data_IF_401133641323
#
_entry.id   IF_401133641323
#
_cell.length_a   1.000
_cell.length_b   1.000
_cell.length_c   1.000
_cell.angle_alpha   90.00
_cell.angle_beta   90.00
_cell.angle_gamma   90.00
#
_symmetry.space_group_name_H-M   'P 1'
#
loop_
_entity.id
_entity.type
_entity.pdbx_description
1 polymer ?
#
# COMPACT_ATOMS: atom_id res chain seq x y z
N UNK A 1 2.48 -29.43 33.39
CA UNK A 1 1.22 -28.20 33.60
C UNK A 1 -0.03 -27.71 32.68
N UNK A 2 -1.00 -27.69 33.41
CA UNK A 2 -2.57 -27.79 32.48
C UNK A 2 -2.53 -26.74 31.49
N UNK A 3 -1.69 -25.74 31.55
CA UNK A 3 -1.67 -24.39 30.45
C UNK A 3 -1.21 -25.09 29.40
N UNK A 4 -0.30 -25.83 29.48
CA UNK A 4 1.05 -26.34 27.98
C UNK A 4 -0.18 -27.64 27.20
N UNK A 5 -0.73 -28.37 28.11
CA UNK A 5 -1.45 -29.23 27.85
C UNK A 5 -2.91 -28.41 26.27
N UNK A 6 -3.29 -27.72 27.20
CA UNK A 6 -4.16 -26.63 26.35
C UNK A 6 -3.34 -26.10 25.12
N UNK A 7 -2.97 -25.55 25.26
CA UNK A 7 -2.33 -24.80 24.33
C UNK A 7 -1.59 -26.16 23.35
N UNK A 8 -1.35 -27.16 23.20
CA UNK A 8 -0.85 -27.81 22.54
C UNK A 8 -1.95 -29.09 21.96
N UNK A 9 -3.24 -28.59 22.76
CA UNK A 9 -4.28 -29.52 22.30
C UNK A 9 -5.29 -28.65 21.42
N UNK A 10 -5.40 -27.39 21.29
CA UNK A 10 -5.63 -26.22 20.75
C UNK A 10 -5.10 -26.03 19.16
N UNK A 11 -3.60 -26.07 19.29
CA UNK A 11 -2.74 -25.93 18.34
C UNK A 11 -2.79 -27.13 17.59
N UNK A 12 -3.14 -28.30 17.74
CA UNK A 12 -3.57 -29.88 17.43
C UNK A 12 -5.20 -29.56 16.38
N UNK A 13 -6.26 -28.95 16.95
CA UNK A 13 -7.58 -28.70 16.79
C UNK A 13 -7.62 -27.93 15.52
N UNK A 14 -6.82 -26.30 15.81
CA UNK A 14 -6.45 -25.91 14.52
C UNK A 14 -5.62 -26.20 13.58
N UNK A 15 -4.76 -26.81 14.03
CA UNK A 15 -3.82 -27.97 12.25
C UNK A 15 -4.89 -28.40 12.16
N UNK A 16 -5.68 -29.25 12.33
CA UNK A 16 -6.97 -30.13 11.89
C UNK A 16 -8.28 -29.44 11.10
N UNK A 17 -8.19 -28.22 12.03
CA UNK A 17 -9.37 -27.40 10.93
C UNK A 17 -8.39 -26.49 9.58
N UNK A 18 -7.33 -26.32 10.02
CA UNK A 18 -6.60 -25.53 8.83
C UNK A 18 -6.38 -26.49 7.66
N UNK A 19 -5.52 -27.91 8.18
CA UNK A 19 -5.54 -28.75 6.91
C UNK A 19 -6.46 -29.79 6.28
N UNK A 20 -7.80 -29.87 6.08
CA UNK A 20 -8.89 -30.03 5.55
C UNK A 20 -9.51 -28.85 5.36
N UNK A 21 -9.59 -27.65 5.18
CA UNK A 21 -10.16 -26.65 4.13
C UNK A 21 -8.88 -26.25 2.82
N UNK A 22 -8.67 -26.84 2.09
CA UNK A 22 -7.67 -26.24 0.90
C UNK A 22 -8.41 -25.40 0.44
N UNK A 23 -9.05 -23.94 0.60
CA UNK A 23 -9.08 -22.93 0.65
C UNK A 23 -7.85 -22.59 -0.91
N UNK A 24 -8.59 -22.19 -1.57
CA UNK A 24 -6.96 -21.76 -2.66
C UNK A 24 -6.63 -20.20 -2.01
N UNK A 25 -5.40 -20.20 -2.17
CA UNK A 25 -4.53 -19.36 -1.85
C UNK A 25 -4.97 -17.95 -2.92
N UNK A 26 -5.44 -17.13 -2.06
CA UNK A 26 -5.54 -15.75 -2.89
C UNK A 26 -4.52 -14.87 -3.41
N UNK A 27 -4.39 -14.35 -4.92
CA UNK A 27 -3.31 -14.25 -5.31
C UNK A 27 -3.61 -12.41 -5.73
N UNK A 28 -4.02 -11.67 -4.26
CA UNK A 28 -4.22 -10.44 -4.39
C UNK A 28 -3.48 -9.41 -4.95
N UNK A 29 -3.71 -8.74 -6.15
CA UNK A 29 -2.57 -7.51 -6.38
C UNK A 29 -3.43 -6.04 -6.12
N UNK A 30 -3.01 -5.84 -5.03
CA UNK A 30 -3.57 -4.10 -4.76
C UNK A 30 -2.99 -3.18 -4.30
N UNK A 31 -3.49 -1.91 -4.94
CA UNK A 31 -2.88 -0.78 -4.86
C UNK A 31 -3.51 -0.28 -3.88
N UNK A 32 -2.73 -0.01 -2.76
CA UNK A 32 -3.20 0.75 -1.09
C UNK A 32 -3.09 2.40 -0.99
N UNK A 33 -4.03 2.98 -1.92
CA UNK A 33 -4.23 4.75 -1.79
C UNK A 33 -4.67 5.53 -0.63
N UNK A 34 -4.51 6.86 -0.34
CA UNK A 34 -4.68 7.19 0.51
C UNK A 34 -3.70 8.35 1.30
N UNK A 35 -4.51 9.48 2.29
CA UNK A 35 -3.51 10.29 2.77
C UNK A 35 -2.36 10.28 3.56
N UNK A 36 -1.74 10.80 4.41
CA UNK A 36 -1.31 10.21 5.82
C UNK A 36 -2.61 9.91 6.57
N UNK A 37 -2.10 9.30 7.99
CA UNK A 37 -2.56 8.69 9.01
C UNK A 37 -4.08 7.90 8.78
N UNK A 38 -4.16 7.45 7.16
CA UNK A 38 -5.09 6.28 6.81
C UNK A 38 -5.34 5.28 7.39
N UNK A 39 -3.21 5.22 7.88
CA UNK A 39 -2.80 3.54 8.08
C UNK A 39 -2.74 2.46 7.58
N UNK A 40 -2.36 2.82 6.19
CA UNK A 40 -1.92 2.30 4.78
C UNK A 40 -1.01 1.03 4.69
N UNK A 41 0.14 1.71 5.66
CA UNK A 41 1.44 0.54 5.79
C UNK A 41 0.87 -0.36 6.89
N UNK A 42 0.37 -0.08 7.85
CA UNK A 42 -0.33 -0.99 8.74
C UNK A 42 -1.64 -2.01 8.18
N UNK A 43 -1.97 -1.75 7.13
CA UNK A 43 -2.79 -2.36 6.95
C UNK A 43 -2.60 -3.30 5.10
N UNK A 44 -1.17 -2.51 4.99
CA UNK A 44 -0.36 -3.97 3.59
C UNK A 44 0.24 -4.92 4.60
N UNK A 45 0.81 -4.35 5.72
CA UNK A 45 1.50 -5.69 6.59
C UNK A 45 0.22 -6.53 7.09
N UNK A 46 -0.39 -6.27 7.26
CA UNK A 46 -2.38 -6.88 7.74
C UNK A 46 -2.18 -7.65 6.99
N UNK A 47 -2.71 -7.55 5.79
CA UNK A 47 -2.73 -7.88 4.39
C UNK A 47 -1.64 -8.92 4.12
N UNK A 48 -0.79 -8.51 3.85
CA UNK A 48 0.90 -9.36 3.59
C UNK A 48 0.81 -10.67 4.60
N UNK A 49 0.37 -10.61 6.16
CA UNK A 49 0.94 -11.66 6.85
C UNK A 49 -0.57 -12.47 6.71
N UNK A 50 -1.33 -12.14 6.01
CA UNK A 50 -3.14 -12.66 6.33
C UNK A 50 -2.91 -14.08 6.14
N UNK A 51 -3.40 -15.27 6.76
CA UNK A 51 -3.22 -16.40 6.63
C UNK A 51 -3.47 -17.29 4.94
N UNK A 52 -4.84 -16.17 4.27
CA UNK A 52 -5.07 -16.75 2.96
C UNK A 52 -4.00 -16.42 1.95
N UNK A 53 -3.55 -15.34 2.40
CA UNK A 53 -2.09 -14.54 1.43
C UNK A 53 -0.89 -15.28 1.74
N UNK A 54 -0.45 -15.46 2.47
CA UNK A 54 0.78 -16.55 3.02
C UNK A 54 0.46 -17.52 2.43
N UNK A 55 -0.61 -18.09 2.59
CA UNK A 55 -1.37 -20.13 3.09
C UNK A 55 -0.86 -20.73 3.72
N UNK A 56 -0.63 -21.68 3.89
CA UNK A 56 -0.24 -23.03 4.71
C UNK A 56 1.09 -23.89 4.49
N UNK A 57 1.86 -22.84 3.93
CA UNK A 57 3.43 -22.82 3.29
C UNK A 57 4.40 -23.56 4.69
N UNK A 58 5.32 -24.29 4.23
CA UNK A 58 5.91 -24.59 5.46
C UNK A 58 7.41 -23.80 5.45
N UNK A 59 7.62 -23.08 4.61
CA UNK A 59 8.23 -21.72 4.69
C UNK A 59 7.57 -20.80 4.35
N UNK A 60 7.39 -19.03 5.17
CA UNK A 60 6.17 -18.27 4.73
C UNK A 60 7.27 -16.96 3.87
N UNK A 61 6.25 -17.24 2.49
CA UNK A 61 6.66 -16.41 1.62
C UNK A 61 5.60 -15.43 1.61
N UNK A 62 6.24 -14.48 1.81
CA UNK A 62 5.11 -13.04 1.86
C UNK A 62 4.94 -12.91 0.16
N UNK A 63 3.76 -12.02 0.25
CA UNK A 63 3.86 -11.74 -1.06
C UNK A 63 4.79 -10.30 -0.93
N UNK A 64 5.42 -9.85 -2.16
CA UNK A 64 5.98 -8.58 -2.44
C UNK A 64 5.32 -7.36 -2.47
N UNK A 65 5.48 -6.80 -1.25
CA UNK A 65 5.44 -5.49 -0.45
C UNK A 65 6.29 -4.81 -0.67
N UNK A 66 5.65 -3.42 -1.95
CA UNK A 66 6.63 -2.26 -2.23
C UNK A 66 5.72 -1.17 -1.68
N UNK A 67 6.49 -0.19 -1.27
CA UNK A 67 6.21 0.99 -0.89
C UNK A 67 6.80 2.28 -1.73
N UNK A 68 5.89 2.96 -2.32
CA UNK A 68 5.79 4.32 -3.19
C UNK A 68 6.57 5.33 -2.35
N UNK A 69 6.48 5.47 -1.06
CA UNK A 69 6.91 6.34 0.07
C UNK A 69 8.99 5.72 0.26
N UNK A 70 9.19 4.41 -0.23
CA UNK A 70 10.72 4.37 -0.59
C UNK A 70 11.24 5.64 -0.64
N UNK A 71 12.53 6.20 -0.10
CA UNK A 71 13.63 7.20 -0.52
C UNK A 71 14.71 6.56 -1.56
N UNK A 72 13.86 6.34 -2.71
CA UNK A 72 14.51 5.72 -3.59
C UNK A 72 15.71 6.43 -4.24
N UNK A 73 15.52 8.09 -4.85
CA UNK A 73 16.20 8.71 -5.49
C UNK A 73 17.11 9.85 -4.57
N UNK A 74 17.04 9.66 -3.01
CA UNK A 74 18.32 10.11 -1.81
C UNK A 74 18.51 9.15 -0.83
N UNK A 75 20.15 9.36 0.17
CA UNK A 75 19.75 8.67 0.81
C UNK A 75 19.78 9.21 2.04
N UNK A 76 18.69 9.66 2.16
CA UNK A 76 18.24 10.27 3.53
C UNK A 76 16.69 9.93 4.24
N UNK A 77 16.43 9.60 5.31
CA UNK A 77 15.20 9.50 5.81
C UNK A 77 14.12 10.43 5.57
N UNK A 78 13.13 10.00 4.97
CA UNK A 78 12.17 10.75 4.83
C UNK A 78 12.07 11.58 3.65
N UNK A 79 13.48 11.14 2.32
CA UNK A 79 14.11 11.64 1.08
C UNK A 79 12.79 11.62 0.11
N UNK A 80 13.45 12.03 -1.34
CA UNK A 80 12.62 11.95 -2.48
C UNK A 80 12.39 10.06 -3.17
N UNK A 81 11.55 10.15 -3.55
CA UNK A 81 11.17 9.12 -4.49
C UNK A 81 10.25 9.12 -5.55
N UNK A 82 9.99 7.86 -6.31
CA UNK A 82 9.08 8.12 -7.29
C UNK A 82 7.31 8.58 -7.21
N UNK A 83 7.18 9.04 -5.92
CA UNK A 83 6.08 9.72 -5.77
C UNK A 83 6.26 11.40 -5.44
N UNK A 84 7.24 11.41 -4.99
CA UNK A 84 7.40 13.18 -4.79
C UNK A 84 8.77 13.42 -5.48
N UNK A 85 8.95 13.18 -6.50
CA UNK A 85 9.80 13.35 -7.02
C UNK A 85 10.41 15.06 -7.51
N UNK A 86 11.46 15.76 -7.90
CA UNK A 86 11.24 16.76 -7.79
C UNK A 86 11.74 17.08 -9.96
N UNK A 87 11.43 18.27 -10.48
CA UNK A 87 11.17 18.47 -11.94
C UNK A 87 11.85 17.83 -12.24
N UNK A 88 13.33 17.67 -12.31
CA UNK A 88 14.27 17.16 -12.51
C UNK A 88 14.57 15.30 -12.74
N UNK A 89 13.68 14.99 -11.48
CA UNK A 89 13.63 13.34 -11.45
C UNK A 89 12.83 12.61 -12.09
N UNK A 90 11.67 13.65 -12.97
CA UNK A 90 10.42 12.96 -13.47
C UNK A 90 11.25 12.59 -14.38
N UNK A 91 12.27 12.01 -15.45
CA UNK A 91 12.63 11.20 -16.24
C UNK A 91 12.81 9.53 -15.34
N UNK A 92 12.97 10.08 -14.13
CA UNK A 92 13.47 8.25 -13.40
C UNK A 92 12.34 8.25 -12.89
N UNK A 93 11.89 8.80 -12.08
CA UNK A 93 10.18 8.24 -11.81
C UNK A 93 9.65 6.95 -12.50
N UNK A 94 9.09 8.08 -13.85
CA UNK A 94 8.49 7.55 -15.02
C UNK A 94 8.92 6.19 -15.28
N UNK A 95 10.56 6.20 -15.38
CA UNK A 95 10.95 4.42 -15.97
C UNK A 95 11.22 3.91 -14.81
N UNK A 96 11.18 4.41 -13.38
CA UNK A 96 10.55 3.43 -12.55
C UNK A 96 9.30 3.26 -12.38
N UNK A 97 8.26 3.50 -12.87
CA UNK A 97 7.25 3.23 -12.97
C UNK A 97 7.03 2.34 -14.09
N UNK A 98 7.58 2.82 -15.27
CA UNK A 98 7.66 1.64 -16.51
C UNK A 98 8.06 0.08 -15.99
N UNK A 99 9.13 0.15 -15.30
CA UNK A 99 10.15 -0.66 -14.66
C UNK A 99 8.83 -1.70 -14.13
N UNK A 100 8.45 -1.22 -12.86
CA UNK A 100 7.32 -1.65 -12.34
C UNK A 100 6.37 -2.81 -12.94
N UNK A 101 5.66 -1.83 -13.53
CA UNK A 101 4.67 -1.88 -14.91
C UNK A 101 4.95 -3.66 -15.36
N UNK A 102 6.40 -3.27 -15.88
CA UNK A 102 7.01 -4.48 -16.45
C UNK A 102 7.37 -5.84 -15.74
N UNK A 103 7.51 -5.69 -14.36
CA UNK A 103 8.40 -6.46 -13.33
C UNK A 103 6.30 -7.06 -13.11
N UNK A 104 5.25 -6.75 -12.86
CA UNK A 104 4.21 -6.93 -12.91
C UNK A 104 3.60 -7.85 -13.68
N UNK A 105 4.01 -7.29 -15.09
CA UNK A 105 3.52 -8.06 -16.25
C UNK A 105 4.47 -9.58 -16.25
N UNK A 106 5.25 -9.46 -16.14
CA UNK A 106 6.70 -10.68 -16.40
C UNK A 106 6.21 -11.80 -14.86
N UNK A 107 5.38 -11.22 -13.82
CA UNK A 107 5.30 -12.37 -12.75
C UNK A 107 3.48 -11.81 -12.09
N UNK A 108 2.98 -11.70 -13.48
CA UNK A 108 1.51 -11.97 -13.52
C UNK A 108 0.67 -12.90 -12.39
N UNK A 109 1.52 -14.72 -11.71
CA UNK A 109 1.09 -15.00 -10.78
C UNK A 109 1.06 -14.90 -9.63
N UNK A 110 1.95 -13.80 -9.34
CA UNK A 110 2.06 -13.41 -7.94
C UNK A 110 1.61 -12.29 -7.43
N UNK A 111 1.26 -12.74 -5.95
CA UNK A 111 0.70 -11.31 -5.13
C UNK A 111 1.05 -10.33 -5.29
N UNK A 112 0.85 -8.82 -4.98
CA UNK A 112 1.31 -7.62 -5.13
C UNK A 112 0.41 -7.22 -4.37
N UNK A 113 1.45 -6.51 -3.23
CA UNK A 113 0.61 -5.56 -2.59
C UNK A 113 1.29 -3.96 -2.23
N UNK A 114 0.56 -3.02 -2.93
CA UNK A 114 1.67 -2.08 -3.29
C UNK A 114 0.77 -0.66 -2.10
N UNK A 115 2.16 -0.23 -1.61
CA UNK A 115 1.49 0.86 -0.70
C UNK A 115 2.04 2.40 -1.11
N UNK A 116 0.92 2.64 -1.76
CA UNK A 116 0.96 4.16 -2.78
C UNK A 116 1.71 3.85 -3.86
N UNK A 117 1.33 4.46 -5.19
CA UNK A 117 1.33 4.40 -6.37
C UNK A 117 1.24 5.55 -6.94
N UNK A 118 0.65 5.44 -8.15
CA UNK A 118 0.51 6.94 -9.13
C UNK A 118 -0.24 8.40 -8.79
N UNK A 119 -1.69 7.39 -8.10
CA UNK A 119 -2.58 8.22 -7.44
C UNK A 119 -1.67 8.92 -6.29
N UNK A 120 -1.14 8.80 -5.62
CA UNK A 120 0.08 9.52 -4.84
C UNK A 120 0.74 10.55 -5.29
N UNK A 121 1.33 10.20 -6.52
CA UNK A 121 2.45 10.87 -7.18
C UNK A 121 1.24 11.99 -7.67
N UNK A 122 0.04 11.58 -8.85
CA UNK A 122 -0.73 12.66 -8.89
C UNK A 122 -1.13 13.56 -7.90
N UNK A 123 -1.69 13.09 -6.70
CA UNK A 123 -1.86 14.20 -5.58
C UNK A 123 -0.74 14.95 -5.35
N UNK A 124 0.46 14.64 -5.40
CA UNK A 124 1.77 15.20 -4.82
C UNK A 124 2.01 16.37 -5.76
N UNK A 125 2.00 16.17 -6.90
CA UNK A 125 2.63 16.82 -8.07
C UNK A 125 1.59 18.04 -8.20
N UNK A 126 0.47 17.84 -8.46
CA UNK A 126 -0.82 18.61 -8.09
C UNK A 126 -0.67 19.64 -7.12
N UNK A 127 -0.37 19.11 -5.61
CA UNK A 127 -0.70 20.09 -4.64
C UNK A 127 1.06 20.91 -4.81
N UNK A 128 2.27 20.48 -4.96
CA UNK A 128 3.10 20.75 -5.07
C UNK A 128 3.53 22.15 -6.23
N UNK A 129 3.54 21.05 -7.47
CA UNK A 129 4.00 21.37 -8.63
C UNK A 129 3.10 22.00 -9.79
N UNK A 130 1.91 22.06 -9.28
CA UNK A 130 0.53 22.55 -9.75
C UNK A 130 0.75 21.56 -11.06
N UNK A 131 1.23 20.58 -11.13
CA UNK A 131 1.44 19.48 -12.79
C UNK A 131 0.76 18.18 -12.18
N UNK A 132 -0.01 17.88 -13.41
CA UNK A 132 -0.71 16.31 -13.28
C UNK A 132 0.04 15.64 -14.10
N UNK A 133 -0.11 14.50 -14.07
CA UNK A 133 0.48 13.19 -14.64
C UNK A 133 -0.52 11.96 -14.90
N UNK A 134 -0.31 11.98 -16.74
CA UNK A 134 -1.53 10.97 -17.06
C UNK A 134 -0.75 9.50 -16.94
N UNK A 135 -1.52 8.65 -16.27
CA UNK A 135 -1.14 7.69 -15.90
C UNK A 135 -2.37 6.26 -16.44
N UNK A 136 -2.41 7.13 -17.19
CA UNK A 136 -4.15 5.88 -18.18
C UNK A 136 -3.31 4.96 -18.95
N UNK A 137 -2.13 4.55 -19.61
CA UNK A 137 -1.24 4.01 -20.25
C UNK A 137 -0.78 2.72 -18.67
N UNK A 138 -0.57 3.05 -17.69
CA UNK A 138 -0.29 2.18 -16.29
C UNK A 138 -0.93 1.28 -15.93
N UNK A 139 -2.48 2.46 -16.02
CA UNK A 139 -3.76 1.68 -15.91
C UNK A 139 -4.23 0.41 -16.57
N UNK A 140 -4.13 1.05 -17.82
CA UNK A 140 -4.18 -0.15 -18.96
C UNK A 140 -3.58 -1.17 -19.03
N UNK A 141 -1.98 -1.36 -18.30
CA UNK A 141 -1.51 -2.08 -18.24
C UNK A 141 -1.54 -3.62 -17.30
N UNK A 142 -2.45 -2.38 -16.18
CA UNK A 142 -2.28 -3.22 -14.78
C UNK A 142 -3.72 -3.58 -14.63
N UNK A 143 -4.66 -3.34 -15.73
CA UNK A 143 -6.01 -3.68 -15.80
C UNK A 143 -6.06 -5.46 -16.02
N UNK A 144 -5.68 -5.79 -16.88
CA UNK A 144 -5.73 -7.21 -17.21
C UNK A 144 -4.84 -8.42 -16.26
N UNK A 145 -4.29 -7.14 -15.50
CA UNK A 145 -3.21 -8.47 -14.64
C UNK A 145 -4.32 -8.69 -13.23
N UNK A 146 -5.30 -7.77 -13.18
CA UNK A 146 -6.24 -8.25 -12.00
C UNK A 146 -6.19 -7.28 -10.93
N UNK A 147 -5.26 -6.10 -11.28
CA UNK A 147 -4.69 -4.75 -10.11
C UNK A 147 -6.43 -4.39 -9.92
N UNK A 148 -6.24 -3.99 -7.97
CA UNK A 148 -7.70 -3.46 -7.92
C UNK A 148 -6.97 -2.06 -7.06
N UNK A 149 -7.90 -0.92 -7.15
CA UNK A 149 -7.62 0.39 -6.42
C UNK A 149 -7.88 0.09 -5.30
N UNK A 150 -7.22 0.08 -4.20
CA UNK A 150 -8.34 0.25 -2.81
C UNK A 150 -7.97 1.85 -2.37
N UNK A 151 -8.45 2.57 -1.86
CA UNK A 151 -8.55 3.70 -1.60
C UNK A 151 -9.04 3.99 0.37
N UNK A 152 -7.96 4.37 0.59
CA UNK A 152 -8.29 4.46 2.32
C UNK A 152 -8.54 5.42 2.56
N UNK A 153 -10.06 6.06 3.36
CA UNK A 153 -10.18 7.08 4.17
C UNK A 153 -10.48 6.88 5.23
N UNK A 154 -10.73 8.26 5.50
CA UNK A 154 -10.80 8.83 7.26
C UNK A 154 -12.04 9.85 7.07
N UNK A 155 -13.47 9.53 7.94
CA UNK A 155 -13.95 11.00 8.49
C UNK A 155 -13.18 11.72 8.88
N UNK A 156 -13.12 13.30 8.67
CA UNK A 156 -12.48 14.52 9.03
C UNK A 156 -11.88 14.67 10.62
N UNK A 157 -13.50 14.46 11.31
CA UNK A 157 -13.21 14.64 12.64
C UNK A 157 -12.35 12.99 13.38
N UNK A 158 -12.06 11.93 12.55
CA UNK A 158 -11.18 11.00 13.15
C UNK A 158 -9.51 11.16 12.90
N UNK A 159 -9.13 12.54 12.06
CA UNK A 159 -7.59 12.64 12.04
C UNK A 159 -7.25 12.76 13.19
N UNK A 160 -7.43 13.08 14.00
CA UNK A 160 -7.40 14.06 15.30
C UNK A 160 -6.73 12.62 16.02
N UNK A 161 -7.92 11.74 16.03
CA UNK A 161 -7.38 10.23 16.83
C UNK A 161 -6.18 9.66 16.24
N UNK A 162 -6.41 9.91 14.96
CA UNK A 162 -5.37 9.30 14.06
C UNK A 162 -3.83 9.67 14.17
N UNK A 163 -3.80 10.91 14.41
CA UNK A 163 -2.85 11.64 14.52
C UNK A 163 -2.18 11.23 16.13
N UNK A 164 -2.85 11.34 16.81
CA UNK A 164 -2.41 10.95 18.28
C UNK A 164 -1.85 9.86 18.77
N UNK A 165 -2.21 8.82 17.93
CA UNK A 165 -1.76 7.27 17.60
C UNK A 165 -0.64 7.31 17.17
N UNK A 166 -0.27 7.97 15.74
CA UNK A 166 0.62 8.00 15.07
C UNK A 166 2.09 8.69 15.56
N UNK A 167 2.08 9.78 16.48
CA UNK A 167 2.92 10.70 17.20
C UNK A 167 3.44 9.58 18.47
N UNK A 168 2.68 8.46 18.72
CA UNK A 168 3.57 7.35 19.78
C UNK A 168 4.79 7.02 19.43
N UNK A 169 5.01 6.55 17.93
CA UNK A 169 5.66 5.68 17.11
C UNK A 169 6.15 6.80 15.91
N UNK A 170 6.15 7.75 15.63
CA UNK A 170 6.36 8.08 14.63
C UNK A 170 8.03 8.95 15.23
N UNK A 171 9.05 8.58 13.88
CA UNK A 171 10.10 9.51 14.16
C UNK A 171 10.53 10.57 13.29
N UNK A 172 9.00 11.06 12.84
CA UNK A 172 8.95 12.49 12.21
C UNK A 172 7.42 13.03 12.48
N UNK A 173 7.39 13.41 14.22
CA UNK A 173 6.11 14.06 14.46
C UNK A 173 5.60 14.81 13.43
N UNK A 174 6.66 16.68 13.52
CA UNK A 174 5.90 17.62 12.24
C UNK A 174 5.32 17.37 11.36
N UNK A 175 5.65 16.46 10.78
CA UNK A 175 4.97 15.52 9.59
C UNK A 175 3.16 15.87 9.59
N UNK A 176 2.54 15.97 10.78
CA UNK A 176 1.43 15.65 10.96
C UNK A 176 0.96 16.99 11.62
N UNK A 177 0.94 17.75 11.60
CA UNK A 177 0.84 18.71 12.22
C UNK A 177 -0.20 19.31 11.53
N UNK A 178 -0.49 19.34 10.35
CA UNK A 178 -1.43 20.33 9.74
C UNK A 178 -2.70 19.24 8.97
N UNK A 179 -3.57 18.90 9.81
CA UNK A 179 -4.79 17.79 9.97
C UNK A 179 -5.56 18.29 8.35
N UNK A 180 -5.52 19.65 8.51
CA UNK A 180 -6.05 20.21 7.39
C UNK A 180 -5.72 19.82 5.61
N UNK A 181 -4.20 20.49 5.72
CA UNK A 181 -3.76 19.61 4.11
C UNK A 181 -4.19 18.04 3.82
N UNK A 182 -3.99 16.98 5.06
CA UNK A 182 -4.91 15.75 5.02
C UNK A 182 -6.39 15.61 4.83
N UNK A 183 -6.96 16.65 4.93
CA UNK A 183 -8.62 16.61 4.58
C UNK A 183 -8.04 17.06 3.10
N UNK A 184 -7.63 17.88 2.79
CA UNK A 184 -7.43 18.49 1.38
C UNK A 184 -6.74 17.15 0.39
N UNK A 185 -5.87 16.85 0.85
CA UNK A 185 -5.30 15.60 0.25
C UNK A 185 -6.56 14.40 0.34
N UNK A 186 -7.20 14.12 0.87
CA UNK A 186 -8.08 13.28 0.56
C UNK A 186 -9.32 13.25 -0.39
N UNK A 187 -9.47 14.20 -0.53
CA UNK A 187 -10.70 14.97 -1.33
C UNK A 187 -9.94 14.89 -2.58
N UNK A 188 -9.16 15.58 -3.06
CA UNK A 188 -8.06 15.52 -4.52
C UNK A 188 -7.61 14.30 -4.79
N UNK A 189 -7.51 12.77 -4.08
CA UNK A 189 -7.50 11.58 -4.16
C UNK A 189 -8.24 10.94 -4.41
N UNK A 190 -9.72 11.35 -3.97
CA UNK A 190 -10.69 10.78 -4.02
C UNK A 190 -11.07 11.29 -5.43
N UNK A 191 -11.19 12.08 -5.92
CA UNK A 191 -11.47 12.73 -7.12
C UNK A 191 -10.77 12.04 -8.14
N UNK A 192 -9.45 11.97 -7.95
CA UNK A 192 -8.60 10.91 -9.20
C UNK A 192 -8.90 9.39 -8.56
N UNK A 193 -9.23 9.15 -7.82
CA UNK A 193 -9.35 7.28 -7.55
C UNK A 193 -11.01 7.36 -8.38
N UNK A 194 -11.81 8.39 -8.38
CA UNK A 194 -12.96 8.36 -9.71
C UNK A 194 -12.67 8.10 -10.91
N UNK A 195 -11.83 9.01 -11.25
CA UNK A 195 -11.18 8.75 -12.17
C UNK A 195 -10.06 7.44 -13.42
N UNK A 196 -9.90 7.43 -12.08
CA UNK A 196 -9.06 5.75 -12.44
C UNK A 196 -10.16 4.42 -13.09
N UNK A 197 -9.48 4.02 -14.20
CA UNK A 197 -9.90 2.20 -15.01
C UNK A 197 -10.07 1.31 -14.21
N UNK A 198 -9.28 1.13 -13.12
CA UNK A 198 -8.92 -0.20 -11.81
C UNK A 198 -10.17 -0.32 -11.53
N UNK A 199 -10.39 -1.22 -11.00
CA UNK A 199 -11.81 -1.31 -9.72
C UNK A 199 -11.28 -1.63 -8.72
#
# INVERSE_FOLDING_TARGET
SVFKTLCDRLWVVWKRLTYNYRMPKLTPKIILEGTRLTFKTEIAFALNEHPRIVGPRKYKYHSPLISGESCAFTNFPWGRGWINFEPQEESLAMETYETWVKLFELQKYYSWIVDRFHLSTRMYQLNTYHKDYDFRWLEERLLPLNFRLVLLTRSPESFEAARAERLKVSGNPSQYDDLNLFIEEQKLIRRLADESILP
#
